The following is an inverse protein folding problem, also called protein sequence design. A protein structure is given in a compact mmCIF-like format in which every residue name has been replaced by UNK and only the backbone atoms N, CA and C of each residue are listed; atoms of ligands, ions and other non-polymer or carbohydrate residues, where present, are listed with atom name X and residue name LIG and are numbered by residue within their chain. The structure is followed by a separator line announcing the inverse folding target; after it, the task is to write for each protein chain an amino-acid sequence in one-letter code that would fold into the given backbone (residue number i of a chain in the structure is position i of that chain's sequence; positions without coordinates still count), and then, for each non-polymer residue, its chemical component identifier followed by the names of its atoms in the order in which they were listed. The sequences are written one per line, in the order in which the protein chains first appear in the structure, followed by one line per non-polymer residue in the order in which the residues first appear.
data_IF_423392327626
#
_entry.id   IF_423392327626
#
_cell.length_a   1.000
_cell.length_b   1.000
_cell.length_c   1.000
_cell.angle_alpha   90.00
_cell.angle_beta   90.00
_cell.angle_gamma   90.00
#
_symmetry.space_group_name_H-M   'P 1'
#
loop_
_entity.id
_entity.type
_entity.pdbx_description
1 polymer ?
#
# COMPACT_ATOMS: atom_id res chain seq x y z
N UNK A 1 -2.26 -8.13 9.67
CA UNK A 1 -3.37 -9.01 9.78
C UNK A 1 -4.27 -8.47 10.92
N UNK A 2 -5.80 -8.53 10.27
CA UNK A 2 -6.56 -7.80 11.03
C UNK A 2 -7.72 -8.93 11.16
N UNK A 3 -8.46 -9.33 12.24
CA UNK A 3 -9.76 -9.76 12.35
C UNK A 3 -10.82 -9.18 13.20
N UNK A 4 -12.13 -8.68 12.38
CA UNK A 4 -13.02 -8.25 13.04
C UNK A 4 -14.07 -8.93 13.13
N UNK A 5 -15.01 -8.55 14.09
CA UNK A 5 -16.45 -9.11 14.37
C UNK A 5 -17.33 -8.16 14.72
N UNK A 6 -18.29 -8.44 13.27
CA UNK A 6 -19.24 -7.45 13.21
C UNK A 6 -20.63 -7.91 14.65
N UNK A 7 -21.34 -6.58 14.85
CA UNK A 7 -22.51 -6.51 15.73
C UNK A 7 -23.35 -7.97 15.41
N UNK A 8 -23.37 -8.65 14.46
CA UNK A 8 -24.20 -9.39 13.61
C UNK A 8 -23.30 -11.01 14.11
N UNK A 9 -22.46 -10.69 14.47
CA UNK A 9 -21.28 -12.03 14.47
C UNK A 9 -20.44 -12.34 13.26
N UNK A 10 -20.79 -11.98 12.18
CA UNK A 10 -19.97 -12.08 11.05
C UNK A 10 -18.42 -11.68 11.30
N UNK A 11 -17.54 -12.37 10.91
CA UNK A 11 -16.12 -12.76 11.46
C UNK A 11 -15.46 -12.06 9.84
N UNK A 12 -14.95 -11.29 9.59
CA UNK A 12 -14.04 -10.60 8.69
C UNK A 12 -12.53 -10.50 9.32
N UNK A 13 -11.66 -11.31 7.90
CA UNK A 13 -10.18 -11.61 7.91
C UNK A 13 -10.17 -10.65 6.95
N UNK A 14 -8.80 -9.57 7.75
CA UNK A 14 -8.18 -8.64 6.58
C UNK A 14 -6.37 -8.89 6.40
N UNK A 15 -6.29 -9.27 5.58
CA UNK A 15 -4.80 -9.62 5.41
C UNK A 15 -4.36 -8.36 4.26
N UNK A 16 -3.11 -8.06 5.25
CA UNK A 16 -2.27 -6.39 4.56
C UNK A 16 -0.84 -7.07 3.86
N UNK A 17 -0.61 -7.16 2.89
CA UNK A 17 0.82 -7.32 2.25
C UNK A 17 1.19 -5.29 1.82
N UNK A 18 2.85 -5.74 2.55
CA UNK A 18 3.01 -4.31 2.14
C UNK A 18 4.76 -4.65 1.23
N UNK A 19 4.70 -3.91 0.35
CA UNK A 19 6.02 -3.99 -0.45
C UNK A 19 6.69 -2.59 -0.71
N UNK A 20 7.60 -2.14 -0.50
CA UNK A 20 8.27 -1.02 -0.29
C UNK A 20 9.47 -0.65 -1.85
N UNK A 21 9.81 -1.65 -2.03
CA UNK A 21 10.82 -1.70 -3.77
C UNK A 21 10.38 -2.63 -4.26
N UNK A 22 10.31 -1.98 -5.70
CA UNK A 22 9.96 -3.45 -6.82
C UNK A 22 11.15 -3.18 -7.92
N UNK A 23 11.71 -4.57 -8.23
CA UNK A 23 10.69 -5.61 -9.30
C UNK A 23 10.12 -6.51 -7.95
N UNK A 24 9.32 -7.18 -8.28
CA UNK A 24 9.12 -8.79 -7.70
C UNK A 24 10.65 -9.61 -7.79
N UNK A 25 10.84 -9.89 -6.31
CA UNK A 25 12.52 -10.99 -6.11
C UNK A 25 12.80 -11.84 -7.36
N UNK A 26 11.97 -12.12 -8.01
CA UNK A 26 11.79 -12.96 -9.59
C UNK A 26 12.47 -12.48 -10.92
N UNK A 27 12.52 -11.34 -10.75
CA UNK A 27 12.89 -10.30 -12.01
C UNK A 27 14.44 -11.04 -12.35
N UNK A 28 15.32 -11.73 -11.84
CA UNK A 28 15.97 -12.44 -12.38
C UNK A 28 16.26 -13.60 -12.55
N UNK A 29 15.15 -14.49 -12.63
CA UNK A 29 15.39 -15.87 -12.98
C UNK A 29 14.05 -16.17 -13.03
N UNK A 30 14.10 -16.54 -14.66
CA UNK A 30 12.96 -16.81 -15.44
C UNK A 30 12.49 -17.88 -15.48
N UNK A 31 13.23 -19.03 -14.64
CA UNK A 31 13.33 -20.37 -14.86
C UNK A 31 12.81 -21.12 -13.10
N UNK A 32 12.31 -20.36 -11.95
CA UNK A 32 11.76 -20.60 -10.85
C UNK A 32 10.20 -20.20 -10.90
N UNK A 33 9.26 -21.48 -11.78
CA UNK A 33 7.89 -21.09 -12.06
C UNK A 33 7.49 -22.01 -10.60
N UNK A 34 7.44 -22.14 -9.37
CA UNK A 34 6.88 -22.09 -7.97
C UNK A 34 7.28 -21.41 -6.47
N UNK A 35 7.94 -20.66 -6.61
CA UNK A 35 8.28 -20.20 -5.51
C UNK A 35 9.02 -18.93 -5.28
N UNK A 36 8.12 -17.56 -5.08
CA UNK A 36 8.48 -16.29 -4.89
C UNK A 36 7.14 -15.27 -5.80
N UNK A 37 6.13 -15.60 -5.50
CA UNK A 37 5.33 -14.36 -5.68
C UNK A 37 4.73 -14.55 -4.58
N UNK A 38 4.87 -13.62 -3.11
CA UNK A 38 4.37 -13.44 -2.20
C UNK A 38 2.98 -13.19 -2.04
N UNK A 39 2.48 -12.29 -3.15
CA UNK A 39 1.09 -11.84 -3.46
C UNK A 39 0.17 -12.93 -3.77
N UNK A 40 0.45 -13.63 -4.23
CA UNK A 40 -0.30 -15.39 -4.71
C UNK A 40 -0.14 -16.35 -3.62
N UNK A 41 1.14 -16.17 -3.03
CA UNK A 41 1.24 -17.47 -2.31
C UNK A 41 0.46 -16.89 -0.78
N UNK A 42 0.47 -15.72 -0.22
CA UNK A 42 -0.35 -15.12 0.70
C UNK A 42 -1.51 -15.34 0.42
N UNK A 43 -2.34 -14.57 -0.69
CA UNK A 43 -3.80 -14.55 -0.90
C UNK A 43 -4.06 -16.53 -0.96
N UNK A 44 -3.95 -17.04 -1.52
CA UNK A 44 -3.61 -19.11 -0.94
C UNK A 44 -3.61 -19.08 -0.24
N UNK A 45 -3.03 -18.64 0.74
CA UNK A 45 -3.02 -19.09 2.14
C UNK A 45 -4.24 -18.75 2.78
N UNK A 46 -4.72 -17.61 2.79
CA UNK A 46 -5.57 -17.03 3.25
C UNK A 46 -6.86 -17.71 2.94
N UNK A 47 -7.06 -17.96 1.28
CA UNK A 47 -8.25 -18.42 1.10
C UNK A 47 -8.35 -19.90 1.38
N UNK A 48 -7.29 -20.92 1.57
CA UNK A 48 -7.00 -22.07 1.72
C UNK A 48 -7.22 -22.48 3.27
N UNK A 49 -7.24 -21.27 3.77
CA UNK A 49 -6.57 -21.68 5.45
C UNK A 49 -5.15 -22.21 6.14
N UNK A 50 -4.22 -21.85 5.38
CA UNK A 50 -3.35 -21.83 5.43
C UNK A 50 -2.30 -21.31 6.18
N UNK A 51 -2.74 -20.20 6.57
CA UNK A 51 -1.76 -19.28 7.37
C UNK A 51 -1.26 -19.95 8.25
N UNK A 52 -0.22 -19.20 8.92
CA UNK A 52 0.93 -19.86 10.05
C UNK A 52 0.03 -18.73 11.25
N UNK A 53 -0.06 -19.28 12.18
CA UNK A 53 -1.27 -18.35 12.98
C UNK A 53 -1.48 -19.11 13.91
N UNK A 54 -1.13 -18.72 15.45
CA UNK A 54 -1.69 -19.41 16.57
C UNK A 54 -3.02 -20.01 16.41
N UNK A 55 -3.31 -20.86 16.97
CA UNK A 55 -5.03 -22.01 17.49
C UNK A 55 -5.83 -21.24 17.62
N UNK A 56 -5.65 -20.01 18.65
CA UNK A 56 -6.61 -19.21 18.89
C UNK A 56 -7.12 -18.17 17.67
N UNK A 57 -6.06 -17.30 16.96
CA UNK A 57 -6.53 -16.85 15.77
C UNK A 57 -6.77 -18.04 14.63
N UNK A 58 -5.83 -19.27 14.24
CA UNK A 58 -6.15 -20.17 13.35
C UNK A 58 -8.06 -20.26 13.36
N UNK A 59 -8.77 -20.50 14.65
CA UNK A 59 -10.14 -21.03 14.74
C UNK A 59 -10.55 -19.51 13.89
N UNK A 60 -10.47 -18.68 14.43
CA UNK A 60 -11.56 -17.16 13.89
C UNK A 60 -10.85 -17.25 12.59
N UNK A 61 -10.13 -17.22 12.09
CA UNK A 61 -9.86 -17.06 10.27
C UNK A 61 -10.20 -18.03 10.04
N UNK A 62 -10.30 -18.86 10.29
CA UNK A 62 -11.25 -20.45 9.40
C UNK A 62 -13.00 -20.36 9.73
N UNK A 63 -12.89 -19.48 10.56
CA UNK A 63 -15.05 -19.28 10.18
C UNK A 63 -15.03 -18.33 9.69
N UNK A 64 -13.85 -17.62 9.70
CA UNK A 64 -14.03 -15.93 9.01
C UNK A 64 -15.31 -16.08 7.69
N UNK A 65 -16.10 -15.89 7.63
CA UNK A 65 -16.91 -15.56 6.10
C UNK A 65 -16.41 -14.67 5.18
N UNK A 66 -16.03 -13.42 5.53
CA UNK A 66 -15.20 -12.75 4.45
C UNK A 66 -13.57 -12.98 4.96
N UNK A 67 -12.81 -13.03 3.65
CA UNK A 67 -11.30 -13.04 3.51
C UNK A 67 -11.19 -11.90 3.04
N UNK A 68 -10.25 -10.96 3.09
CA UNK A 68 -9.67 -10.00 1.87
C UNK A 68 -8.16 -9.85 2.31
N UNK A 69 -7.64 -9.38 0.95
CA UNK A 69 -6.38 -8.78 0.93
C UNK A 69 -5.96 -7.74 0.80
N UNK A 70 -5.43 -6.87 1.43
CA UNK A 70 -4.72 -5.51 0.70
C UNK A 70 -3.58 -5.20 0.61
N UNK A 71 -3.26 -5.01 -0.73
CA UNK A 71 -1.80 -4.99 -1.26
C UNK A 71 -1.69 -3.16 -1.39
N UNK A 72 -0.67 -2.75 -0.41
CA UNK A 72 0.15 -1.54 -0.45
C UNK A 72 1.22 -2.02 -0.80
N UNK A 73 1.18 -0.88 -1.79
CA UNK A 73 2.54 -0.75 -2.45
C UNK A 73 3.03 0.84 -2.70
N UNK A 74 4.27 1.39 -3.08
CA UNK A 74 5.10 2.73 -3.68
C UNK A 74 4.56 3.17 -5.23
N UNK A 75 4.16 1.93 -5.59
CA UNK A 75 3.24 2.68 -6.88
C UNK A 75 2.32 3.63 -6.68
N UNK A 76 2.39 4.57 -7.56
CA UNK A 76 1.91 5.77 -8.03
C UNK A 76 0.13 5.32 -8.38
N UNK A 77 0.44 4.48 -9.74
CA UNK A 77 -1.21 3.84 -10.09
C UNK A 77 -0.66 2.33 -10.09
N UNK A 78 -2.18 1.63 -9.93
CA UNK A 78 -2.18 0.26 -9.46
C UNK A 78 -0.97 -0.35 -10.68
N UNK A 79 -0.52 -1.49 -9.63
CA UNK A 79 0.99 -2.22 -10.45
C UNK A 79 -0.11 -3.66 -10.90
N UNK A 80 -0.62 -3.16 -12.21
CA UNK A 80 -1.56 -4.15 -12.83
C UNK A 80 -0.79 -5.59 -13.37
N UNK A 81 0.62 -5.39 -13.68
CA UNK A 81 1.49 -6.55 -14.01
C UNK A 81 1.66 -7.12 -12.69
N UNK A 82 2.13 -6.93 -11.90
CA UNK A 82 2.46 -7.59 -10.65
C UNK A 82 0.72 -7.92 -9.82
N UNK A 83 0.36 -7.49 -10.33
CA UNK A 83 -1.28 -8.45 -9.86
C UNK A 83 -1.72 -9.57 -10.51
N UNK A 84 -1.35 -9.17 -12.31
CA UNK A 84 -2.45 -10.13 -13.59
C UNK A 84 -1.35 -11.21 -13.01
N UNK A 85 0.01 -10.62 -13.38
CA UNK A 85 1.35 -12.42 -12.50
C UNK A 85 0.84 -13.14 -11.42
N UNK A 86 0.42 -12.65 -10.93
CA UNK A 86 0.05 -13.46 -9.40
C UNK A 86 -1.34 -13.90 -9.49
N UNK A 87 -2.53 -12.75 -10.13
CA UNK A 87 -4.01 -13.92 -10.35
C UNK A 87 -3.41 -15.21 -11.54
N UNK A 88 -2.61 -15.05 -12.68
CA UNK A 88 -2.35 -15.79 -13.20
C UNK A 88 -1.75 -17.58 -12.58
N UNK A 89 -0.89 -17.15 -11.57
CA UNK A 89 -0.48 -18.11 -10.55
C UNK A 89 -1.56 -19.05 -9.98
N UNK A 90 -2.50 -17.81 -9.10
CA UNK A 90 -3.45 -18.22 -8.35
C UNK A 90 -4.50 -19.54 -8.83
N UNK A 91 -4.75 -18.97 -10.82
CA UNK A 91 -5.31 -19.96 -11.10
C UNK A 91 -4.95 -20.94 -11.62
N UNK A 92 -4.00 -21.19 -11.91
CA UNK A 92 -3.24 -22.46 -12.45
C UNK A 92 -3.23 -23.25 -11.34
N UNK A 93 -3.18 -22.58 -9.69
CA UNK A 93 -3.48 -23.46 -8.29
C UNK A 93 -5.04 -23.90 -8.16
N UNK A 94 -5.55 -23.04 -8.74
CA UNK A 94 -7.01 -23.36 -8.96
C UNK A 94 -8.01 -22.69 -8.47
N UNK A 95 -7.54 -21.63 -7.60
CA UNK A 95 -8.05 -20.37 -7.36
C UNK A 95 -8.97 -20.00 -8.39
N UNK A 96 -10.49 -19.98 -8.35
CA UNK A 96 -10.80 -19.18 -9.14
C UNK A 96 -11.62 -18.44 -9.03
N UNK A 97 -11.63 -18.12 -7.54
CA UNK A 97 -12.62 -17.01 -7.32
C UNK A 97 -12.27 -15.60 -7.80
N UNK A 98 -13.30 -14.80 -8.01
CA UNK A 98 -13.00 -13.61 -8.16
C UNK A 98 -12.23 -12.71 -7.77
N UNK A 99 -11.34 -12.00 -8.15
CA UNK A 99 -10.06 -11.20 -7.08
C UNK A 99 -11.16 -10.22 -6.15
N UNK A 100 -12.10 -10.05 -6.43
CA UNK A 100 -12.80 -8.86 -5.59
C UNK A 100 -12.46 -8.81 -4.14
N UNK A 101 -11.71 -9.72 -4.12
CA UNK A 101 -11.03 -9.79 -2.44
C UNK A 101 -9.68 -9.75 -2.29
N UNK A 102 -8.91 -9.03 -3.59
CA UNK A 102 -8.19 -8.39 -3.73
C UNK A 102 -8.35 -7.07 -3.59
N UNK A 103 -7.41 -6.27 -2.95
CA UNK A 103 -7.46 -4.26 -3.05
C UNK A 103 -6.44 -4.16 -2.97
N UNK A 104 -6.08 -3.08 -3.05
CA UNK A 104 -4.92 -2.61 -3.76
C UNK A 104 -5.30 -0.86 -3.21
N UNK A 105 -3.98 0.04 -2.81
CA UNK A 105 -3.80 0.89 -2.06
C UNK A 105 -2.03 1.50 -2.14
N UNK A 106 -1.53 2.77 -2.50
CA UNK A 106 -0.61 3.61 -2.76
C UNK A 106 -0.67 3.87 -0.86
N UNK A 107 1.12 3.71 -0.24
CA UNK A 107 1.53 4.40 0.31
C UNK A 107 1.15 5.92 0.47
N UNK A 108 1.01 6.44 -0.51
CA UNK A 108 0.82 7.65 -0.49
C UNK A 108 -0.39 8.05 -0.26
N UNK A 109 -1.27 7.33 -0.31
CA UNK A 109 -2.50 7.73 0.07
C UNK A 109 -2.70 7.18 2.08
N UNK A 110 -1.91 6.58 2.05
CA UNK A 110 -2.25 6.62 3.78
C UNK A 110 -1.88 7.94 4.42
N UNK A 111 -0.92 8.64 4.32
CA UNK A 111 -1.08 9.64 4.37
C UNK A 111 -2.51 10.58 4.88
N UNK A 112 -3.17 10.40 3.51
CA UNK A 112 -4.84 10.94 3.50
C UNK A 112 -5.48 10.75 4.58
N UNK A 113 -5.34 9.14 4.54
CA UNK A 113 -5.97 8.67 6.39
C UNK A 113 -5.52 8.80 7.80
N UNK A 114 -4.25 8.66 8.00
CA UNK A 114 -3.59 9.11 9.47
C UNK A 114 -3.48 10.70 9.29
N UNK A 115 -3.64 11.90 8.32
CA UNK A 115 -3.35 12.99 9.54
C UNK A 115 -4.53 13.60 9.95
N UNK A 116 -6.10 13.23 9.53
CA UNK A 116 -7.56 13.49 10.55
C UNK A 116 -7.43 12.95 11.39
N UNK A 117 -6.55 11.35 11.79
CA UNK A 117 -6.91 10.56 13.07
C UNK A 117 -5.38 11.21 14.27
N UNK A 118 -4.79 11.70 13.38
CA UNK A 118 -4.03 12.54 14.33
C UNK A 118 -3.98 13.68 14.95
N UNK A 119 -5.01 14.52 14.29
CA UNK A 119 -5.26 15.30 14.56
C UNK A 119 -6.79 15.93 15.33
N UNK A 120 -7.28 14.25 15.43
CA UNK A 120 -8.93 14.20 16.32
C UNK A 120 -8.37 13.83 17.68
N UNK A 121 -9.05 14.85 18.43
CA UNK A 121 -8.89 14.94 20.36
C UNK A 121 -9.23 13.93 20.15
N UNK A 122 -10.29 12.76 20.20
CA UNK A 122 -11.02 11.23 20.85
C UNK A 122 -9.48 10.38 20.29
N UNK A 123 -8.53 10.02 19.50
CA UNK A 123 -7.88 9.40 19.15
C UNK A 123 -7.10 9.34 20.59
N UNK A 124 -6.93 8.02 21.02
CA UNK A 124 -5.57 7.49 22.16
C UNK A 124 -4.56 8.15 21.97
N UNK A 125 -3.65 8.55 23.38
CA UNK A 125 -2.47 9.02 22.83
C UNK A 125 -1.26 7.95 22.12
N UNK A 126 -1.53 6.90 22.67
CA UNK A 126 -0.73 5.87 21.95
C UNK A 126 -0.81 5.96 20.38
N UNK A 127 -2.60 5.69 20.06
CA UNK A 127 -2.47 5.75 18.55
C UNK A 127 -2.30 7.08 17.98
N UNK A 128 -1.83 7.89 18.41
CA UNK A 128 -1.65 9.39 17.90
C UNK A 128 -0.01 9.17 18.21
N UNK A 129 0.76 8.69 18.81
CA UNK A 129 2.39 8.43 18.72
C UNK A 129 2.25 7.42 17.27
N UNK A 130 1.52 6.37 17.87
CA UNK A 130 2.11 5.16 16.44
C UNK A 130 1.67 5.51 14.89
N UNK A 131 0.76 6.66 14.20
CA UNK A 131 0.36 7.30 13.62
C UNK A 131 0.82 8.38 13.11
N UNK A 132 1.64 9.44 14.18
CA UNK A 132 2.88 10.01 13.96
C UNK A 132 4.19 9.78 13.43
N UNK A 133 4.92 8.32 14.23
CA UNK A 133 6.12 7.41 13.65
C UNK A 133 5.34 7.48 12.23
N UNK A 134 4.47 6.78 12.09
CA UNK A 134 4.19 6.37 11.02
C UNK A 134 4.02 7.67 10.06
N UNK A 135 3.82 8.78 9.66
CA UNK A 135 4.20 9.64 9.01
C UNK A 135 5.39 10.02 9.12
N UNK A 136 6.03 9.92 9.80
CA UNK A 136 7.54 10.35 9.83
C UNK A 136 8.27 9.43 8.87
N UNK A 137 8.02 8.54 8.85
CA UNK A 137 8.75 7.28 8.23
C UNK A 137 7.95 7.32 6.79
N UNK A 138 7.12 7.71 6.27
CA UNK A 138 6.44 7.83 4.82
C UNK A 138 7.24 9.23 4.08
N UNK A 139 7.25 10.08 5.09
CA UNK A 139 7.81 11.73 4.68
C UNK A 139 9.44 11.04 4.65
N UNK A 140 10.36 10.37 5.46
CA UNK A 140 11.27 10.32 4.98
C UNK A 140 11.74 9.35 4.17
N UNK A 141 10.79 8.64 3.50
CA UNK A 141 10.56 7.10 2.56
C UNK A 141 9.95 8.00 1.20
N UNK A 142 9.78 9.36 0.95
CA UNK A 142 9.32 10.08 0.20
C UNK A 142 7.82 9.38 -0.32
N UNK A 143 7.37 8.71 0.71
CA UNK A 143 6.26 8.30 -0.05
C UNK A 143 5.07 9.21 0.52
N UNK A 144 4.81 10.32 0.43
CA UNK A 144 3.93 11.28 0.69
C UNK A 144 3.03 12.00 -0.82
N UNK A 145 2.01 12.27 -0.57
CA UNK A 145 1.85 12.89 -2.32
C UNK A 145 2.57 14.13 -2.45
N UNK A 146 2.28 14.45 -3.75
CA UNK A 146 2.86 16.05 -4.14
C UNK A 146 2.41 17.14 -3.18
N UNK A 147 2.89 18.21 -2.50
CA UNK A 147 2.64 18.85 -1.84
C UNK A 147 2.61 20.08 -2.53
N UNK A 148 2.58 20.29 -4.21
CA UNK A 148 2.88 21.36 -4.53
C UNK A 148 4.55 22.00 -5.14
N UNK A 149 4.10 23.15 -5.51
CA UNK A 149 5.63 23.95 -5.00
C UNK A 149 5.27 25.49 -3.95
N UNK A 150 6.14 25.07 -3.15
CA UNK A 150 6.20 26.38 -2.31
C UNK A 150 6.44 27.31 -2.65
N UNK A 151 5.67 28.71 -2.82
CA UNK A 151 6.29 29.46 -3.11
C UNK A 151 8.04 30.05 -2.25
N UNK A 152 8.74 30.27 -3.31
CA UNK A 152 10.38 30.97 -2.56
C UNK A 152 10.05 32.16 -2.40
N UNK A 153 9.84 32.83 -0.81
CA UNK A 153 10.00 33.95 -0.55
C UNK A 153 11.41 34.78 -1.20
N UNK A 154 11.29 35.33 -1.61
CA UNK A 154 12.22 36.24 -2.88
C UNK A 154 13.23 35.27 -3.70
N UNK A 155 12.88 35.50 -5.21
CA UNK A 155 13.66 35.72 -5.74
C UNK A 155 14.32 36.97 -5.34
N UNK A 156 15.97 36.93 -4.77
CA UNK A 156 16.57 38.58 -4.78
C UNK A 156 16.23 38.93 -6.04
N UNK A 157 15.91 40.19 -5.88
CA UNK A 157 15.53 41.36 -7.05
C UNK A 157 16.46 41.41 -8.24
N UNK A 158 17.76 40.82 -7.96
CA UNK A 158 18.70 41.30 -9.17
C UNK A 158 18.54 39.82 -10.45
N UNK A 159 17.25 39.44 -10.44
CA UNK A 159 16.76 38.34 -11.60
C UNK A 159 17.79 37.60 -12.25
N UNK A 160 18.50 37.04 -11.49
CA UNK A 160 19.82 36.36 -12.26
C UNK A 160 19.43 34.86 -11.70
N UNK A 161 18.26 34.32 -10.59
CA UNK A 161 17.48 33.05 -10.20
C UNK A 161 16.56 32.62 -11.08
N UNK A 162 15.75 33.56 -11.55
CA UNK A 162 13.87 32.87 -12.30
C UNK A 162 14.83 31.65 -12.96
N UNK A 163 14.04 30.45 -13.01
CA UNK A 163 14.17 29.10 -13.54
C UNK A 163 14.02 29.53 -14.70
N UNK A 164 15.27 28.56 -15.86
CA UNK A 164 14.83 29.00 -17.21
C UNK A 164 13.36 29.32 -17.87
N UNK A 165 12.58 28.56 -17.37
CA UNK A 165 11.17 28.35 -17.96
C UNK A 165 10.04 29.55 -17.69
N UNK A 166 10.50 30.01 -16.68
CA UNK A 166 9.89 31.07 -16.67
C UNK A 166 10.15 33.03 -17.25
N UNK A 167 11.67 32.27 -17.78
CA UNK A 167 11.78 33.87 -18.70
C UNK A 167 10.89 33.96 -19.89
N UNK A 168 10.41 35.21 -19.65
CA UNK A 168 9.54 35.52 -21.11
C UNK A 168 9.97 35.29 -22.33
N UNK A 169 9.80 34.65 -23.19
CA UNK A 169 10.60 35.05 -24.88
C UNK A 169 10.42 36.04 -25.19
N UNK A 170 10.81 36.77 -25.08
CA UNK A 170 11.18 38.36 -25.81
C UNK A 170 11.91 39.39 -25.38
N UNK A 171 12.87 39.48 -26.51
CA UNK A 171 13.85 40.62 -26.40
C UNK A 171 15.53 39.46 -26.53
N UNK A 172 16.41 39.36 -27.51
CA UNK A 172 16.69 40.36 -28.72
C UNK A 172 17.10 38.78 -29.71
N UNK A 173 17.08 39.19 -31.01
CA UNK A 173 17.96 38.47 -32.22
C UNK A 173 18.99 39.53 -32.91
#
# INVERSE_FOLDING_TARGET
MCILTAQDGTITTIMVECKYTSPKSNSLDRHSWSHGDQLAEQYYDLVTNRLNVSDANYKKISSSERKYLFYVTAHYALPRADIQESAELLRNKGVNESYNCLFWTSWRKVSSIIEPQIADSETDTMTVRLLTDLRLLLHRKRLVPFQGFKAVDSFDADGLNRPFFWRQAGAEF
#
